data_IF_764706902443
#
_entry.id   IF_764706902443
#
_cell.length_a   1.000
_cell.length_b   1.000
_cell.length_c   1.000
_cell.angle_alpha   90.00
_cell.angle_beta   90.00
_cell.angle_gamma   90.00
#
_symmetry.space_group_name_H-M   'P 1'
#
loop_
_entity.id
_entity.type
_entity.pdbx_description
1 polymer ?
#
# COMPACT_ATOMS: atom_id res chain seq x y z
N UNK A 1 -5.57 8.08 8.17
CA UNK A 1 -4.05 7.65 8.10
C UNK A 1 -3.27 7.99 9.63
N UNK A 2 -2.61 6.92 9.03
CA UNK A 2 -1.67 6.79 10.56
C UNK A 2 -0.57 8.06 10.59
N UNK A 3 -0.24 9.16 11.12
CA UNK A 3 0.59 9.47 11.23
C UNK A 3 1.92 9.25 11.96
N UNK A 4 1.96 7.84 12.33
CA UNK A 4 2.97 7.51 12.85
C UNK A 4 4.14 6.74 11.79
N UNK A 5 3.35 6.19 10.60
CA UNK A 5 4.00 5.54 9.69
C UNK A 5 5.11 6.00 8.91
N UNK A 6 5.74 5.56 8.97
CA UNK A 6 7.30 6.59 8.23
C UNK A 6 8.14 5.99 7.34
N UNK A 7 7.90 4.60 6.74
CA UNK A 7 8.23 3.49 6.00
C UNK A 7 7.34 3.09 5.53
N UNK A 8 7.24 3.29 3.76
CA UNK A 8 6.34 2.80 3.27
C UNK A 8 7.05 1.98 1.96
N UNK A 9 6.30 0.90 1.94
CA UNK A 9 6.43 0.04 0.67
C UNK A 9 5.73 0.23 -0.62
N UNK A 10 5.93 0.55 -1.54
CA UNK A 10 4.99 1.18 -2.35
C UNK A 10 5.27 0.07 -3.69
N UNK A 11 3.80 -0.63 -4.17
CA UNK A 11 3.82 -1.58 -5.25
C UNK A 11 3.04 -1.20 -6.62
N UNK A 12 3.44 -0.47 -7.27
CA UNK A 12 2.83 0.02 -8.34
C UNK A 12 2.39 -0.89 -9.45
N UNK A 13 1.41 -0.82 -9.86
CA UNK A 13 0.74 -2.13 -10.89
C UNK A 13 -0.22 -1.81 -12.14
N UNK A 14 -0.26 -2.31 -12.85
CA UNK A 14 -1.03 -1.83 -14.16
C UNK A 14 -2.10 -3.00 -14.59
N UNK A 15 -3.40 -2.61 -14.48
CA UNK A 15 -4.21 -3.47 -14.83
C UNK A 15 -5.72 -2.91 -15.77
N UNK A 16 -6.56 -3.45 -16.08
CA UNK A 16 -7.39 -3.06 -16.70
C UNK A 16 -8.46 -2.48 -16.05
N UNK A 17 -9.22 -1.59 -16.32
CA UNK A 17 -10.69 -0.75 -15.61
C UNK A 17 -11.54 -2.14 -15.52
N UNK A 18 -11.81 -3.48 -16.57
CA UNK A 18 -12.52 -4.01 -15.61
C UNK A 18 -12.56 -5.26 -14.85
N UNK A 19 -10.92 -5.52 -14.31
CA UNK A 19 -10.34 -6.05 -13.07
C UNK A 19 -10.58 -5.46 -11.84
N UNK A 20 -10.30 -4.51 -12.06
CA UNK A 20 -10.44 -3.13 -10.50
C UNK A 20 -11.80 -3.89 -9.57
N UNK A 21 -12.97 -4.15 -10.07
CA UNK A 21 -13.93 -4.92 -9.06
C UNK A 21 -13.16 -6.17 -8.24
N UNK A 22 -12.56 -6.99 -9.14
CA UNK A 22 -11.99 -8.01 -8.47
C UNK A 22 -10.57 -7.73 -7.99
N UNK A 23 -9.88 -6.67 -7.94
CA UNK A 23 -8.79 -6.36 -7.47
C UNK A 23 -9.30 -5.78 -5.88
N UNK A 24 -10.44 -4.96 -5.91
CA UNK A 24 -11.31 -4.15 -5.14
C UNK A 24 -11.26 -5.71 -3.73
N UNK A 25 -12.25 -6.36 -4.30
CA UNK A 25 -12.35 -7.86 -3.28
C UNK A 25 -11.50 -8.53 -3.34
N UNK A 26 -10.50 -8.81 -3.85
CA UNK A 26 -8.82 -9.42 -3.40
C UNK A 26 -8.35 -8.67 -1.98
N UNK A 27 -8.51 -7.39 -2.29
CA UNK A 27 -7.88 -6.26 -1.52
C UNK A 27 -8.73 -6.73 0.13
N UNK A 28 -10.05 -6.42 -0.26
CA UNK A 28 -10.96 -6.75 1.39
C UNK A 28 -10.39 -8.35 1.94
N UNK A 29 -10.29 -9.50 1.13
CA UNK A 29 -9.92 -11.16 1.86
C UNK A 29 -8.56 -10.79 2.22
N UNK A 30 -7.49 -9.76 1.51
CA UNK A 30 -6.39 -9.60 2.33
C UNK A 30 -6.37 -8.74 3.46
N UNK A 31 -6.91 -8.14 3.36
CA UNK A 31 -7.37 -7.36 4.98
C UNK A 31 -7.88 -7.80 5.86
N UNK A 32 -9.20 -9.03 5.56
CA UNK A 32 -9.86 -9.87 6.46
C UNK A 32 -8.80 -10.81 6.99
N UNK A 33 -7.56 -11.29 6.21
CA UNK A 33 -6.82 -12.15 6.53
C UNK A 33 -5.62 -11.86 7.58
N UNK A 34 -4.93 -10.62 7.31
CA UNK A 34 -3.65 -10.16 7.72
C UNK A 34 -4.34 -9.25 8.94
N UNK A 35 -5.16 -8.51 9.02
CA UNK A 35 -5.66 -7.68 9.88
C UNK A 35 -5.41 -7.84 11.71
N UNK A 36 -5.20 -8.97 12.12
CA UNK A 36 -4.77 -9.01 13.69
C UNK A 36 -3.14 -9.01 13.42
N UNK A 37 -2.74 -9.56 12.53
CA UNK A 37 -1.02 -9.94 12.81
C UNK A 37 -0.57 -8.33 12.08
N UNK A 38 -0.89 -7.56 10.93
CA UNK A 38 -0.28 -6.72 10.25
C UNK A 38 0.07 -5.87 11.25
N UNK A 39 1.18 -4.93 11.49
CA UNK A 39 1.87 -3.70 12.20
C UNK A 39 1.10 -2.50 11.72
N UNK A 40 1.25 -2.53 10.65
CA UNK A 40 0.89 -1.09 9.82
C UNK A 40 -0.62 -0.80 8.92
N UNK A 41 -0.09 -0.41 8.24
CA UNK A 41 -1.77 -0.22 7.18
C UNK A 41 -1.45 -0.35 5.39
N UNK A 42 -2.35 -0.44 5.40
CA UNK A 42 -2.35 -0.69 3.83
C UNK A 42 -3.37 0.17 2.92
N UNK A 43 -3.48 0.06 1.40
CA UNK A 43 -4.28 0.89 0.95
C UNK A 43 -3.99 0.48 -0.61
N UNK A 44 -5.00 1.02 -1.71
CA UNK A 44 -4.99 0.64 -3.07
C UNK A 44 -5.75 2.41 -3.20
N UNK A 45 -4.38 2.77 -4.41
CA UNK A 45 -4.83 3.82 -4.86
C UNK A 45 -4.81 3.71 -6.67
N UNK A 46 -5.71 4.78 -6.82
CA UNK A 46 -5.36 5.20 -8.38
C UNK A 46 -4.92 6.16 -8.69
N UNK A 47 -3.94 5.53 -10.12
CA UNK A 47 -3.22 6.88 -10.49
C UNK A 47 -3.61 7.97 -10.94
N UNK A 48 -4.40 8.92 -10.88
CA UNK A 48 -5.09 10.10 -11.90
C UNK A 48 -3.86 10.91 -12.27
N UNK A 49 -2.58 10.69 -12.45
CA UNK A 49 -2.16 12.11 -13.48
C UNK A 49 -0.65 11.29 -13.12
N UNK A 50 0.58 11.81 -13.80
CA UNK A 50 2.05 10.70 -13.80
C UNK A 50 2.53 10.39 -14.88
N UNK A 51 3.43 10.13 -15.81
CA UNK A 51 4.13 9.16 -16.59
C UNK A 51 4.32 7.88 -16.26
N UNK A 52 4.65 7.32 -16.78
CA UNK A 52 4.84 5.94 -16.92
C UNK A 52 3.34 4.81 -16.86
N UNK A 53 3.85 3.66 -16.95
CA UNK A 53 2.58 2.70 -17.59
C UNK A 53 1.70 1.75 -16.33
N UNK A 54 2.13 2.63 -15.14
CA UNK A 54 1.01 1.80 -13.96
C UNK A 54 -0.35 2.94 -14.01
N UNK A 55 -1.09 2.09 -13.47
CA UNK A 55 -2.35 2.58 -13.44
C UNK A 55 -2.63 2.50 -11.64
N UNK A 56 -2.02 1.90 -11.34
CA UNK A 56 -2.67 1.85 -9.83
C UNK A 56 -1.54 1.89 -8.90
N UNK A 57 -1.53 2.14 -7.48
CA UNK A 57 -0.83 2.03 -6.53
C UNK A 57 -0.96 0.86 -5.16
N UNK A 58 -0.23 0.04 -4.81
CA UNK A 58 -0.39 -0.45 -3.23
C UNK A 58 0.32 -0.58 -2.87
N UNK A 59 0.12 0.15 -1.26
CA UNK A 59 0.78 1.10 -0.34
C UNK A 59 0.94 0.54 1.00
N UNK A 60 1.85 0.18 1.51
CA UNK A 60 2.06 -0.70 2.97
C UNK A 60 2.71 0.43 3.74
N UNK A 61 2.17 0.61 4.47
CA UNK A 61 2.80 1.89 5.64
C UNK A 61 2.92 1.20 7.30
N UNK A 62 4.54 1.14 7.35
CA UNK A 62 5.07 0.86 8.69
C UNK A 62 5.29 1.88 9.68
N UNK A 63 5.65 1.72 10.94
CA UNK A 63 6.10 2.93 11.72
C UNK A 63 7.56 2.80 11.75
N UNK A 64 8.64 1.47 11.70
CA UNK A 64 9.67 1.92 11.55
C UNK A 64 10.36 0.52 10.17
N UNK A 65 12.08 0.80 10.24
CA UNK A 65 12.21 -0.39 9.10
C UNK A 65 12.34 -1.87 9.89
N UNK A 66 12.40 -1.62 11.27
CA UNK A 66 12.74 -2.79 12.41
C UNK A 66 11.13 -3.82 11.64
N UNK A 67 9.86 -3.08 11.83
CA UNK A 67 8.39 -3.79 11.81
C UNK A 67 8.46 -3.98 10.01
N UNK A 68 8.89 -3.50 9.38
CA UNK A 68 9.08 -3.46 8.14
C UNK A 68 9.89 -5.22 7.65
N UNK A 69 10.69 -5.13 8.60
CA UNK A 69 11.80 -6.51 7.91
C UNK A 69 11.26 -7.54 8.93
N UNK A 70 10.49 -7.23 10.31
CA UNK A 70 9.54 -8.31 10.91
C UNK A 70 8.31 -8.78 10.12
N UNK A 71 7.61 -7.96 9.53
CA UNK A 71 6.54 -8.53 8.51
C UNK A 71 6.86 -9.46 7.53
N UNK A 72 8.23 -8.64 6.46
CA UNK A 72 8.53 -9.72 5.25
C UNK A 72 8.84 -10.73 5.47
N UNK A 73 9.54 -11.25 6.70
CA UNK A 73 10.16 -12.53 7.15
C UNK A 73 9.06 -13.56 8.23
N UNK A 74 7.82 -12.62 8.09
CA UNK A 74 6.76 -13.69 9.03
C UNK A 74 5.89 -14.51 8.49
N UNK A 75 6.10 -15.41 9.20
CA UNK A 75 4.99 -16.73 8.64
C UNK A 75 3.52 -16.30 8.08
N UNK A 76 3.06 -15.37 8.96
CA UNK A 76 1.72 -15.20 9.15
C UNK A 76 1.72 -14.22 7.61
N UNK A 77 2.73 -13.51 7.39
CA UNK A 77 2.59 -12.61 5.57
C UNK A 77 2.49 -13.62 4.89
N UNK A 78 2.94 -14.56 5.03
CA UNK A 78 2.94 -15.81 3.70
C UNK A 78 1.84 -16.44 3.59
N UNK A 79 1.43 -16.54 5.03
CA UNK A 79 -0.32 -17.29 4.73
C UNK A 79 -1.08 -16.55 4.38
N UNK A 80 -0.83 -14.75 4.47
CA UNK A 80 -2.08 -14.13 4.17
C UNK A 80 -1.92 -13.57 3.05
N UNK A 81 -0.74 -13.16 2.22
CA UNK A 81 -0.72 -12.28 1.25
C UNK A 81 -0.41 -13.29 0.19
N UNK A 82 0.11 -14.93 0.40
CA UNK A 82 0.02 -15.72 -1.25
C UNK A 82 -1.65 -15.91 -1.49
N UNK A 83 -2.19 -16.05 -0.93
CA UNK A 83 -3.56 -16.12 -1.68
C UNK A 83 -3.92 -14.30 -2.98
N UNK A 84 -3.44 -13.20 -2.22
CA UNK A 84 -3.93 -12.05 -2.67
C UNK A 84 -2.37 -11.89 -4.01
N UNK A 85 -1.46 -12.71 -3.87
CA UNK A 85 -0.22 -12.35 -5.14
C UNK A 85 -1.01 -13.43 -5.97
N UNK A 86 -1.33 -14.40 -5.58
CA UNK A 86 -1.96 -15.34 -6.69
C UNK A 86 -2.97 -14.88 -7.33
N UNK A 87 -4.03 -14.06 -6.79
CA UNK A 87 -5.42 -13.30 -7.02
C UNK A 87 -4.86 -12.45 -8.49
N UNK A 88 -3.95 -11.50 -7.52
CA UNK A 88 -3.43 -10.64 -8.35
C UNK A 88 -2.39 -10.55 -9.57
N UNK A 89 -1.68 -11.92 -9.75
CA UNK A 89 -1.07 -12.23 -11.02
C UNK A 89 -2.16 -12.64 -12.31
N UNK A 90 -3.01 -12.70 -12.12
CA UNK A 90 -3.94 -12.96 -13.03
C UNK A 90 -5.01 -11.65 -13.36
N UNK A 91 -5.17 -10.69 -12.27
CA UNK A 91 -5.52 -9.56 -12.82
C UNK A 91 -4.39 -8.34 -12.82
N UNK A 92 -3.39 -8.23 -12.65
CA UNK A 92 -2.91 -7.25 -12.75
C UNK A 92 -1.22 -7.54 -12.98
N UNK A 93 -0.39 -6.58 -13.81
CA UNK A 93 1.01 -6.52 -14.08
C UNK A 93 1.99 -5.68 -12.86
N UNK A 94 2.37 -6.59 -12.00
CA UNK A 94 3.33 -5.97 -10.97
C UNK A 94 4.33 -4.68 -11.65
N UNK A 95 4.68 -3.76 -10.94
CA UNK A 95 6.10 -3.10 -11.97
C UNK A 95 6.96 -3.01 -10.27
N UNK A 96 8.24 -2.40 -10.23
CA UNK A 96 9.15 -2.27 -9.62
C UNK A 96 8.65 -1.89 -8.28
N UNK A 97 9.34 -2.28 -7.02
CA UNK A 97 8.66 -2.06 -5.77
C UNK A 97 9.27 -1.08 -5.49
N UNK A 98 9.16 -0.39 -4.62
CA UNK A 98 10.04 1.05 -4.26
C UNK A 98 9.65 1.22 -2.49
N UNK A 99 10.26 1.35 -2.08
CA UNK A 99 10.64 1.80 -0.69
C UNK A 99 11.50 2.47 -0.11
N UNK A 100 10.39 3.78 1.16
CA UNK A 100 10.86 4.62 0.98
C UNK A 100 10.58 5.23 2.62
N UNK A 101 11.25 6.08 2.47
CA UNK A 101 11.44 6.64 4.50
C UNK A 101 10.93 8.42 4.37
N UNK A 102 10.34 8.20 5.36
CA UNK A 102 9.65 9.74 5.25
C UNK A 102 10.76 10.34 6.46
N UNK A 103 11.92 11.47 5.79
CA UNK A 103 12.71 12.44 6.54
C UNK A 103 11.85 13.08 7.39
N UNK A 104 10.74 14.01 6.50
CA UNK A 104 10.27 15.44 7.39
C UNK A 104 8.67 15.20 7.05
N UNK A 105 7.98 15.34 7.80
CA UNK A 105 6.42 15.10 7.64
C UNK A 105 5.68 16.70 8.26
N UNK A 106 5.05 17.29 7.20
CA UNK A 106 4.47 18.83 7.29
C UNK A 106 3.43 18.85 7.50
N UNK A 107 2.60 19.54 8.58
CA UNK A 107 0.96 19.87 9.09
C UNK A 107 0.86 20.84 7.28
N UNK A 108 0.01 20.42 6.45
CA UNK A 108 -0.39 21.15 5.43
C UNK A 108 -1.80 21.80 5.90
N UNK A 109 -2.08 20.78 6.69
CA UNK A 109 -3.84 21.37 6.82
C UNK A 109 -3.52 22.52 8.04
N UNK A 110 -2.73 22.52 8.94
CA UNK A 110 -2.33 23.98 10.00
C UNK A 110 -1.91 24.76 9.10
N UNK A 111 -0.63 24.85 7.95
CA UNK A 111 -0.56 25.96 6.99
C UNK A 111 -1.70 26.64 6.34
N UNK A 112 -2.64 25.53 5.65
CA UNK A 112 -3.16 26.15 5.03
C UNK A 112 -4.30 27.16 5.56
N UNK A 113 -4.69 26.56 6.87
CA UNK A 113 -5.84 27.34 7.59
C UNK A 113 -5.04 28.99 8.13
N UNK A 114 -3.81 28.52 8.04
CA UNK A 114 -3.07 30.14 8.87
C UNK A 114 -2.98 30.87 7.64
N UNK A 115 -2.99 30.58 6.23
CA UNK A 115 -3.19 31.45 5.07
C UNK A 115 -4.61 31.59 4.82
N UNK A 116 -5.61 31.31 5.10
CA UNK A 116 -6.96 31.26 4.88
C UNK A 116 -7.53 32.48 6.02
N UNK A 117 -7.11 32.86 6.86
CA UNK A 117 -7.49 32.99 8.15
C UNK A 117 -6.84 34.75 8.34
#
# INVERSE_FOLDING_TARGET
>A
PSNKDTVWAIYPFRTQPSNVADILEATEDLDKAIKDSFPGQFGLSERMAGGGMQTHLFTVGYESLAEFEQWEDSASRDQGVSPFDREMDKLAEWHEREIVRNIRVYDIAITLKDFVE
#
